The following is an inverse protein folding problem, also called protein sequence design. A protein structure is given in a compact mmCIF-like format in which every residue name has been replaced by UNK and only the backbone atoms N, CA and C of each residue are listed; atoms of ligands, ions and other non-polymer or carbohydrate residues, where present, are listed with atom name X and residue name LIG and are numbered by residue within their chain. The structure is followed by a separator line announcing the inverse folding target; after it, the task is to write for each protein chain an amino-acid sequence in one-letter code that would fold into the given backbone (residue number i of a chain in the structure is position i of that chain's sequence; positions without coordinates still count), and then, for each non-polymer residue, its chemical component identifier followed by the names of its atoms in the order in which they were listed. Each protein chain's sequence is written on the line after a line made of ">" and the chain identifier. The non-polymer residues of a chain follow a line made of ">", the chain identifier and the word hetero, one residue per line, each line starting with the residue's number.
data_IF_272812360834
#
_entry.id   IF_272812360834
#
_cell.length_a   1.000
_cell.length_b   1.000
_cell.length_c   1.000
_cell.angle_alpha   90.00
_cell.angle_beta   90.00
_cell.angle_gamma   90.00
#
_symmetry.space_group_name_H-M   'P 1'
#
loop_
_entity.id
_entity.type
_entity.pdbx_description
1 polymer ?
#
# COMPACT_ATOMS: atom_id res chain seq x y z
N UNK A 1 8.55 13.38 2.68
CA UNK A 1 8.41 11.74 3.11
C UNK A 1 8.47 11.52 4.32
N UNK A 2 8.23 10.96 5.16
CA UNK A 2 7.61 10.34 6.30
C UNK A 2 9.13 8.67 6.18
N UNK A 3 9.90 8.36 7.13
CA UNK A 3 10.41 7.72 7.34
C UNK A 3 9.80 6.05 7.69
N UNK A 4 10.12 5.06 7.15
CA UNK A 4 9.30 4.37 7.80
C UNK A 4 9.76 3.59 8.85
N UNK A 5 8.98 3.15 9.23
CA UNK A 5 9.51 2.65 10.97
C UNK A 5 10.38 1.10 10.98
N UNK A 6 11.31 0.80 11.52
CA UNK A 6 11.75 -0.53 12.36
C UNK A 6 10.20 -1.47 12.43
N UNK A 7 11.04 -2.50 12.70
CA UNK A 7 10.10 -3.84 13.66
C UNK A 7 9.67 -3.10 14.86
N UNK A 8 10.79 -2.06 15.54
CA UNK A 8 10.68 -1.85 17.09
C UNK A 8 9.80 -0.74 16.80
N UNK A 9 9.13 0.19 15.60
CA UNK A 9 8.84 1.36 15.70
C UNK A 9 9.65 2.53 15.81
N UNK A 10 11.09 2.42 15.71
CA UNK A 10 11.93 3.19 15.49
C UNK A 10 11.81 4.19 14.21
N UNK A 11 12.05 5.07 13.71
CA UNK A 11 12.44 5.56 12.38
C UNK A 11 13.96 5.27 11.92
N UNK A 12 13.97 4.83 11.00
CA UNK A 12 15.09 4.46 10.30
C UNK A 12 15.87 5.77 9.34
N UNK A 13 17.07 5.34 9.14
CA UNK A 13 17.63 6.39 8.32
C UNK A 13 17.39 6.36 7.01
N UNK A 14 17.38 7.44 6.68
CA UNK A 14 17.09 7.44 5.26
C UNK A 14 18.42 8.40 4.80
N UNK A 15 19.36 8.12 3.29
CA UNK A 15 19.73 8.73 2.81
C UNK A 15 19.67 8.34 1.25
N UNK A 16 19.42 9.71 0.33
CA UNK A 16 19.38 9.05 -1.07
C UNK A 16 17.79 8.51 -1.75
N UNK A 17 17.15 8.90 -0.67
CA UNK A 17 15.62 8.38 -1.02
C UNK A 17 15.84 7.06 -0.91
N UNK A 18 16.64 6.15 0.15
CA UNK A 18 16.50 4.65 0.38
C UNK A 18 16.90 4.46 1.81
N UNK A 19 16.26 3.52 2.61
CA UNK A 19 16.68 3.36 3.77
C UNK A 19 17.81 2.84 4.16
N UNK A 20 19.16 3.24 4.72
CA UNK A 20 20.23 2.87 4.95
C UNK A 20 20.05 1.46 5.51
N UNK A 21 20.62 0.23 4.90
CA UNK A 21 20.47 -0.87 5.66
C UNK A 21 22.48 -1.52 5.01
N UNK A 22 22.41 -2.77 6.06
CA UNK A 22 23.90 -3.05 5.66
C UNK A 22 23.82 -3.58 4.46
N UNK A 23 25.49 -3.40 3.63
CA UNK A 23 25.66 -3.50 2.14
C UNK A 23 26.12 -4.85 2.64
N UNK A 24 26.08 -6.04 1.14
CA UNK A 24 26.72 -6.83 0.77
C UNK A 24 27.61 -6.80 0.04
N UNK A 25 29.01 -7.05 0.25
CA UNK A 25 30.38 -7.02 -0.74
C UNK A 25 30.05 -7.29 -1.94
N UNK A 26 29.27 -8.68 -2.29
CA UNK A 26 28.83 -9.51 -3.42
C UNK A 26 27.66 -8.54 -3.87
N UNK A 27 26.59 -8.33 -3.61
CA UNK A 27 25.13 -7.78 -3.74
C UNK A 27 25.44 -6.50 -4.82
N UNK A 28 26.67 -5.69 -3.94
CA UNK A 28 26.97 -4.34 -4.57
C UNK A 28 27.47 -4.55 -5.57
N UNK A 29 28.21 -5.78 -6.40
CA UNK A 29 29.07 -6.05 -7.34
C UNK A 29 27.63 -6.26 -8.82
N UNK A 30 26.43 -6.52 -8.16
CA UNK A 30 25.66 -6.33 -9.03
C UNK A 30 24.65 -5.28 -9.55
N UNK A 31 24.49 -4.55 -8.60
CA UNK A 31 23.67 -3.00 -8.57
C UNK A 31 24.69 -2.17 -8.61
N UNK A 32 24.56 -1.02 -8.73
CA UNK A 32 25.48 0.56 -8.82
C UNK A 32 24.72 1.15 -7.77
N UNK A 33 25.36 2.41 -7.29
CA UNK A 33 24.72 3.69 -6.46
C UNK A 33 23.52 4.03 -7.28
N UNK A 34 23.44 3.74 -8.48
CA UNK A 34 21.63 4.36 -8.85
C UNK A 34 21.02 3.50 -9.39
N UNK A 35 21.44 2.63 -9.13
CA UNK A 35 20.34 1.56 -9.06
C UNK A 35 20.38 0.22 -10.54
N UNK A 36 21.29 0.99 -11.28
CA UNK A 36 21.45 0.29 -12.80
C UNK A 36 22.63 -1.52 -12.02
N UNK A 37 22.05 -2.19 -12.94
CA UNK A 37 22.27 -3.71 -12.85
C UNK A 37 23.52 -3.99 -13.76
N UNK A 38 24.66 -4.75 -13.20
CA UNK A 38 25.60 -5.31 -13.82
C UNK A 38 25.68 -6.44 -14.75
N UNK A 39 26.42 -7.04 -15.39
CA UNK A 39 26.30 -8.70 -16.03
C UNK A 39 25.39 -8.82 -16.74
N UNK A 40 24.37 -8.05 -17.59
CA UNK A 40 23.35 -7.96 -18.60
C UNK A 40 21.99 -8.46 -18.30
N UNK A 41 22.09 -8.49 -16.26
CA UNK A 41 21.01 -8.15 -15.91
C UNK A 41 19.82 -6.99 -16.18
N UNK A 42 18.38 -7.50 -16.35
CA UNK A 42 17.61 -6.63 -16.29
C UNK A 42 16.30 -6.72 -15.47
N UNK A 43 16.11 -5.43 -15.08
CA UNK A 43 14.48 -5.09 -14.60
C UNK A 43 13.26 -5.70 -15.06
N UNK A 44 12.71 -6.73 -14.17
CA UNK A 44 11.33 -6.82 -14.82
C UNK A 44 9.91 -5.63 -15.24
N UNK A 45 10.70 -4.70 -14.31
CA UNK A 45 9.72 -3.51 -14.23
C UNK A 45 10.54 -2.46 -15.02
N UNK A 46 9.21 -1.02 -15.84
CA UNK A 46 10.63 -0.22 -15.98
C UNK A 46 10.69 0.50 -15.07
N UNK A 47 11.86 1.16 -15.32
CA UNK A 47 13.10 2.01 -14.62
C UNK A 47 13.21 3.21 -15.14
N UNK A 48 13.34 4.51 -14.19
CA UNK A 48 13.33 5.56 -15.06
C UNK A 48 14.11 7.11 -14.58
N UNK A 49 14.75 7.78 -14.41
CA UNK A 49 15.51 9.03 -14.03
C UNK A 49 13.64 10.03 -13.49
N UNK A 50 14.31 10.29 -11.99
CA UNK A 50 13.06 11.49 -11.35
C UNK A 50 14.10 12.99 -11.76
N UNK A 51 13.10 14.21 -12.63
CA UNK A 51 14.14 15.15 -12.72
C UNK A 51 14.42 15.86 -11.30
N UNK A 52 15.93 16.41 -10.76
CA UNK A 52 16.16 16.93 -9.96
C UNK A 52 16.77 15.94 -8.94
N UNK A 53 17.01 14.31 -9.25
CA UNK A 53 17.52 13.67 -8.76
C UNK A 53 18.58 12.85 -9.11
N UNK A 54 19.33 13.17 -10.04
CA UNK A 54 20.25 12.89 -10.95
C UNK A 54 19.77 11.51 -11.73
N UNK A 55 21.02 10.76 -11.80
CA UNK A 55 20.84 9.33 -12.61
C UNK A 55 20.49 8.40 -12.05
N UNK A 56 19.96 8.01 -10.49
CA UNK A 56 19.83 7.10 -9.78
C UNK A 56 17.95 6.80 -10.85
N UNK A 57 17.95 5.49 -11.01
CA UNK A 57 16.39 4.78 -11.42
C UNK A 57 15.60 4.79 -10.20
N UNK A 58 14.71 5.07 -10.94
CA UNK A 58 13.39 4.73 -10.03
C UNK A 58 12.34 4.05 -10.64
N UNK A 59 11.62 3.39 -9.98
CA UNK A 59 10.34 2.29 -10.37
C UNK A 59 8.89 3.08 -10.06
N UNK A 60 7.66 3.08 -10.70
CA UNK A 60 6.46 3.37 -10.15
C UNK A 60 6.62 2.31 -9.48
N UNK A 61 5.61 3.16 -7.80
CA UNK A 61 5.48 1.87 -6.82
C UNK A 61 4.74 0.58 -6.82
N UNK A 62 3.76 0.86 -8.19
CA UNK A 62 2.46 -0.10 -8.53
C UNK A 62 3.00 -1.31 -9.20
N UNK A 63 3.96 -1.27 -9.76
CA UNK A 63 4.73 -2.01 -11.01
C UNK A 63 5.48 -3.18 -10.00
N UNK A 64 6.51 -2.94 -9.15
CA UNK A 64 7.37 -3.74 -8.76
C UNK A 64 6.40 -4.63 -7.64
N UNK A 65 5.49 -3.74 -7.09
CA UNK A 65 4.28 -4.55 -5.87
C UNK A 65 3.66 -5.36 -6.80
N UNK A 66 2.91 -5.21 -8.08
CA UNK A 66 2.23 -6.29 -8.90
C UNK A 66 3.35 -7.68 -8.98
N UNK A 67 4.62 -7.14 -10.08
CA UNK A 67 5.64 -8.22 -10.22
C UNK A 67 5.85 -9.38 -9.33
N UNK A 68 5.75 -8.64 -7.81
CA UNK A 68 6.06 -9.32 -6.97
C UNK A 68 4.75 -10.37 -5.98
N UNK A 69 4.06 -9.98 -6.77
CA UNK A 69 2.32 -10.56 -6.16
C UNK A 69 1.23 -10.13 -5.42
N UNK A 70 2.01 -8.70 -4.90
CA UNK A 70 1.29 -7.49 -4.27
C UNK A 70 0.13 -6.63 -4.60
N UNK A 71 -1.18 -6.93 -4.26
CA UNK A 71 -2.39 -6.07 -4.91
C UNK A 71 -2.26 -4.61 -5.57
N UNK A 72 -1.84 -4.17 -4.26
CA UNK A 72 -1.33 -2.72 -4.27
C UNK A 72 -0.27 -1.78 -3.55
N UNK A 73 0.48 -0.98 -3.69
CA UNK A 73 1.66 -0.80 -3.31
C UNK A 73 1.60 -0.30 -1.84
N UNK A 74 0.14 -0.37 -1.39
CA UNK A 74 -0.03 0.12 0.17
C UNK A 74 0.71 -0.92 1.03
N UNK A 75 -0.13 -2.08 0.51
CA UNK A 75 0.79 -2.89 1.60
C UNK A 75 1.68 -3.71 1.49
N UNK A 76 2.41 -4.02 0.06
CA UNK A 76 4.08 -3.51 -0.47
C UNK A 76 4.93 -3.16 0.74
N UNK A 77 4.76 -1.91 1.35
CA UNK A 77 5.71 -0.90 1.42
C UNK A 77 5.49 -1.09 3.22
N UNK A 78 3.97 -1.58 3.70
CA UNK A 78 3.72 -2.45 5.30
C UNK A 78 4.53 -3.04 5.33
N UNK A 79 4.42 -4.20 4.64
CA UNK A 79 4.88 -5.32 4.42
C UNK A 79 6.51 -5.48 4.73
N UNK A 80 7.41 -4.66 3.47
CA UNK A 80 8.51 -4.21 3.39
C UNK A 80 8.70 -2.56 4.00
N UNK A 81 9.06 -2.95 5.20
CA UNK A 81 9.29 -1.80 6.01
C UNK A 81 11.12 -1.19 5.41
N UNK A 82 11.64 -2.04 4.80
CA UNK A 82 13.22 -1.65 3.97
C UNK A 82 12.85 -0.53 2.86
N UNK A 83 11.84 -0.32 2.34
CA UNK A 83 11.23 0.07 1.01
C UNK A 83 11.05 1.56 1.87
N UNK A 84 11.27 2.70 0.51
CA UNK A 84 11.14 3.82 1.16
C UNK A 84 9.63 4.68 -0.01
N UNK A 85 8.88 4.85 0.20
CA UNK A 85 8.12 5.31 -0.79
C UNK A 85 8.14 6.71 -0.75
N UNK A 86 8.47 6.97 -2.02
CA UNK A 86 8.79 8.72 -2.38
C UNK A 86 7.77 9.41 -2.99
N UNK A 87 6.80 10.57 -2.23
CA UNK A 87 6.18 10.61 -3.47
C UNK A 87 6.44 11.96 -4.38
N UNK A 88 6.41 11.95 -5.61
CA UNK A 88 6.68 12.72 -6.46
C UNK A 88 6.53 14.47 -6.26
N UNK A 89 6.73 15.44 -6.53
CA UNK A 89 6.74 17.01 -6.47
C UNK A 89 5.75 16.84 -7.82
N UNK A 90 5.05 17.88 -7.68
CA UNK A 90 4.04 18.38 -9.13
C UNK A 90 4.86 18.76 -10.27
N UNK A 91 5.70 19.25 -10.07
CA UNK A 91 7.08 19.18 -11.48
C UNK A 91 7.53 18.61 -11.90
N UNK A 92 8.25 17.46 -10.86
CA UNK A 92 8.49 16.10 -11.42
C UNK A 92 7.85 15.19 -11.95
N UNK A 93 6.01 15.31 -11.46
CA UNK A 93 4.97 14.79 -11.79
C UNK A 93 5.13 14.80 -13.23
N UNK A 94 4.64 16.27 -13.45
CA UNK A 94 4.92 16.84 -15.05
C UNK A 94 6.17 16.22 -15.88
N UNK A 95 7.06 16.45 -15.81
CA UNK A 95 8.15 15.95 -16.49
C UNK A 95 8.05 14.47 -16.90
N UNK A 96 7.70 13.31 -15.83
CA UNK A 96 7.46 12.08 -16.29
C UNK A 96 6.04 12.28 -17.25
N UNK A 97 4.87 12.53 -17.27
CA UNK A 97 3.81 12.71 -18.13
C UNK A 97 4.46 13.23 -19.62
N UNK A 98 5.55 14.53 -19.15
CA UNK A 98 5.98 14.93 -21.06
C UNK A 98 7.06 13.70 -21.61
N UNK A 99 7.62 13.32 -20.61
CA UNK A 99 8.36 11.85 -21.42
C UNK A 99 7.65 10.82 -21.24
N UNK A 100 6.52 10.96 -21.33
CA UNK A 100 5.61 9.88 -22.05
C UNK A 100 5.83 8.28 -21.06
N UNK A 101 6.15 8.40 -19.35
CA UNK A 101 6.41 7.76 -18.69
C UNK A 101 4.90 7.35 -17.51
N UNK A 102 4.56 8.20 -17.63
CA UNK A 102 2.83 7.90 -16.99
C UNK A 102 1.85 8.61 -17.58
N UNK A 103 0.80 8.03 -17.40
CA UNK A 103 -0.31 8.84 -18.43
C UNK A 103 -0.77 10.12 -17.90
N UNK A 104 -1.13 11.58 -19.17
CA UNK A 104 -1.64 12.07 -18.26
C UNK A 104 -3.12 12.51 -17.03
N UNK A 105 -3.45 11.22 -17.22
CA UNK A 105 -4.49 10.69 -16.59
C UNK A 105 -4.51 10.63 -14.68
N UNK A 106 -2.97 10.87 -14.53
CA UNK A 106 -2.30 10.97 -13.31
C UNK A 106 -2.38 11.91 -12.88
N UNK A 107 -2.25 13.37 -13.27
CA UNK A 107 -2.30 14.19 -12.89
C UNK A 107 -2.76 14.60 -11.87
N UNK A 108 -4.03 14.06 -11.39
CA UNK A 108 -4.74 14.78 -10.32
C UNK A 108 -4.44 13.78 -8.64
N UNK A 109 -3.58 12.84 -9.33
CA UNK A 109 -3.07 11.75 -8.86
C UNK A 109 -2.01 11.73 -7.44
N UNK A 110 -2.10 11.49 -6.33
CA UNK A 110 -0.47 11.66 -5.98
C UNK A 110 0.19 10.12 -6.67
N UNK A 111 1.95 10.64 -6.94
CA UNK A 111 2.24 9.55 -7.39
C UNK A 111 3.19 8.65 -6.36
N UNK A 112 3.61 7.62 -6.12
CA UNK A 112 4.63 7.24 -5.22
C UNK A 112 5.75 6.28 -6.23
N UNK A 113 7.14 6.56 -5.94
CA UNK A 113 8.27 6.09 -6.48
C UNK A 113 9.21 5.49 -5.65
N UNK A 114 9.68 4.31 -6.14
CA UNK A 114 11.19 3.51 -5.13
C UNK A 114 11.68 3.39 -6.09
N UNK A 115 13.45 3.50 -5.27
CA UNK A 115 14.54 3.40 -6.15
C UNK A 115 14.43 2.31 -6.85
N UNK A 116 15.33 1.50 -7.32
CA UNK A 116 15.45 -0.01 -8.76
C UNK A 116 16.24 -0.22 -7.68
N UNK A 117 17.36 0.42 -7.02
CA UNK A 117 18.08 -0.38 -5.69
C UNK A 117 18.06 -1.21 -4.41
N UNK A 118 16.99 -0.12 -3.99
CA UNK A 118 16.43 -0.82 -2.62
C UNK A 118 15.02 -2.28 -3.14
N UNK A 119 14.60 -2.03 -4.28
CA UNK A 119 14.14 -3.12 -4.76
C UNK A 119 14.95 -4.03 -4.94
N UNK A 120 15.46 -4.00 -5.77
CA UNK A 120 16.54 -5.55 -5.69
C UNK A 120 16.99 -5.71 -4.64
N UNK A 121 17.79 -4.99 -3.85
CA UNK A 121 18.05 -5.27 -2.81
C UNK A 121 17.24 -6.13 -1.77
N UNK A 122 15.79 -5.45 -1.83
CA UNK A 122 14.47 -6.57 -0.75
C UNK A 122 14.42 -7.73 -1.71
N UNK A 123 14.00 -8.09 -2.89
CA UNK A 123 14.05 -8.88 -3.96
C UNK A 123 14.96 -9.64 -4.47
N UNK A 124 15.86 -9.42 -5.13
CA UNK A 124 17.01 -10.04 -5.08
C UNK A 124 16.50 -10.60 -6.71
N UNK A 125 17.13 -11.82 -6.68
CA UNK A 125 16.60 -12.34 -8.37
C UNK A 125 14.89 -12.40 -8.91
N UNK A 126 13.59 -12.31 -7.87
CA UNK A 126 12.70 -11.84 -8.19
C UNK A 126 12.09 -10.84 -8.89
N UNK A 127 13.06 -9.99 -8.66
CA UNK A 127 12.43 -8.82 -10.10
C UNK A 127 13.70 -8.52 -10.82
N UNK A 128 14.44 -9.55 -11.24
CA UNK A 128 15.48 -9.93 -12.14
C UNK A 128 14.42 -10.73 -13.51
N UNK A 129 14.44 -10.21 -14.81
CA UNK A 129 14.13 -10.59 -15.82
C UNK A 129 14.85 -12.73 -15.88
N UNK A 130 14.37 -13.52 -16.09
CA UNK A 130 14.76 -14.60 -15.73
C UNK A 130 15.74 -14.68 -14.66
N UNK A 131 15.76 -14.05 -13.01
CA UNK A 131 16.16 -14.40 -12.82
C UNK A 131 16.61 -15.54 -11.87
N UNK A 132 18.11 -15.90 -11.47
CA UNK A 132 18.48 -17.18 -10.83
C UNK A 132 18.17 -17.03 -9.14
N UNK A 133 18.08 -17.75 -8.83
CA UNK A 133 18.39 -17.66 -6.85
C UNK A 133 19.22 -17.96 -6.51
N UNK A 134 19.97 -17.63 -5.38
CA UNK A 134 21.71 -17.50 -5.34
C UNK A 134 22.31 -16.48 -6.14
N UNK A 135 22.29 -16.50 -7.64
CA UNK A 135 23.63 -16.18 -8.45
C UNK A 135 23.19 -14.97 -8.95
N UNK A 136 21.45 -14.57 -8.87
CA UNK A 136 21.39 -13.38 -9.18
C UNK A 136 20.52 -12.60 -8.04
N UNK A 137 20.68 -13.08 -6.84
CA UNK A 137 20.21 -12.59 -5.84
C UNK A 137 21.08 -11.11 -4.96
N UNK A 138 20.51 -10.12 -4.17
CA UNK A 138 21.41 -9.50 -3.57
C UNK A 138 22.21 -10.00 -2.56
N UNK A 139 21.80 -10.66 -1.64
CA UNK A 139 22.38 -11.14 -0.74
C UNK A 139 22.02 -12.92 -0.54
N UNK A 140 23.03 -13.19 -1.36
CA UNK A 140 23.41 -14.90 -1.88
C UNK A 140 23.51 -15.90 -0.43
N UNK A 141 24.24 -15.15 0.75
CA UNK A 141 24.13 -16.26 1.82
C UNK A 141 22.61 -16.44 2.20
N UNK A 142 21.91 -15.33 2.70
CA UNK A 142 20.48 -15.30 2.75
C UNK A 142 20.22 -16.15 1.71
N UNK A 143 19.93 -16.37 0.87
CA UNK A 143 18.98 -17.23 -0.06
C UNK A 143 19.83 -18.80 -0.13
N UNK A 144 21.15 -19.39 0.46
CA UNK A 144 21.31 -20.12 0.23
C UNK A 144 21.11 -20.73 2.21
N UNK A 145 20.87 -19.85 2.59
CA UNK A 145 20.52 -20.07 4.26
C UNK A 145 19.22 -20.86 4.33
N UNK A 146 18.49 -19.97 3.62
CA UNK A 146 16.62 -20.13 3.40
C UNK A 146 16.79 -21.84 2.31
N UNK A 147 17.70 -22.26 2.25
CA UNK A 147 17.81 -23.59 1.06
C UNK A 147 17.42 -23.63 0.00
N UNK A 148 17.69 -22.33 -0.65
CA UNK A 148 17.40 -21.86 -1.91
C UNK A 148 18.36 -22.91 -3.01
N UNK A 149 17.55 -24.01 -4.44
CA UNK A 149 18.58 -24.38 -4.90
C UNK A 149 19.44 -23.23 -6.09
N UNK A 150 20.54 -23.70 -6.26
CA UNK A 150 21.34 -22.98 -7.24
C UNK A 150 21.06 -22.70 -8.58
N UNK A 151 20.76 -21.81 -9.61
CA UNK A 151 20.17 -21.60 -10.32
C UNK A 151 18.88 -21.96 -10.81
N UNK A 152 18.37 -22.29 -9.96
CA UNK A 152 16.52 -22.41 -10.16
C UNK A 152 15.95 -20.76 -10.48
N UNK A 153 14.61 -21.05 -11.33
CA UNK A 153 14.14 -19.73 -11.64
C UNK A 153 13.83 -19.35 -10.24
N UNK A 154 13.51 -17.76 -10.19
CA UNK A 154 13.19 -16.74 -8.92
C UNK A 154 11.45 -17.30 -8.60
N UNK A 155 10.80 -16.79 -9.77
CA UNK A 155 9.89 -16.86 -9.98
C UNK A 155 9.77 -17.65 -11.44
N UNK A 156 8.32 -18.77 -10.86
CA UNK A 156 7.93 -19.75 -11.69
C UNK A 156 7.27 -19.30 -13.06
N UNK A 157 6.72 -18.83 -12.25
CA UNK A 157 5.63 -17.65 -13.50
C UNK A 157 6.14 -16.48 -14.40
N UNK A 158 7.97 -16.52 -14.76
CA UNK A 158 8.38 -15.30 -15.52
C UNK A 158 9.05 -16.46 -16.63
N UNK A 159 7.91 -15.79 -17.50
CA UNK A 159 8.04 -16.61 -18.64
C UNK A 159 9.11 -15.80 -19.78
N UNK A 160 10.16 -16.10 -20.20
CA UNK A 160 10.87 -15.37 -20.76
C UNK A 160 10.55 -15.48 -22.39
N UNK A 161 10.45 -14.18 -23.42
CA UNK A 161 10.27 -14.53 -24.22
C UNK A 161 11.22 -15.08 -25.20
N UNK A 162 10.30 -16.21 -26.59
CA UNK A 162 11.31 -16.66 -27.79
C UNK A 162 12.61 -16.00 -28.02
N UNK A 163 13.77 -16.52 -28.65
CA UNK A 163 14.63 -15.81 -28.96
C UNK A 163 14.52 -14.91 -29.91
N UNK A 164 14.93 -13.47 -29.50
CA UNK A 164 14.61 -12.51 -30.61
C UNK A 164 13.48 -11.65 -30.29
N UNK A 165 12.78 -11.89 -29.48
CA UNK A 165 11.19 -10.52 -28.64
C UNK A 165 12.26 -10.22 -27.35
N UNK A 166 11.46 -8.94 -27.49
CA UNK A 166 12.18 -8.15 -26.24
C UNK A 166 11.22 -8.67 -25.10
N UNK A 167 11.65 -8.46 -23.56
CA UNK A 167 11.13 -8.97 -22.68
C UNK A 167 10.05 -7.64 -22.24
N UNK A 168 8.54 -7.71 -22.36
CA UNK A 168 7.61 -6.64 -22.27
C UNK A 168 7.56 -6.48 -20.89
N UNK A 169 8.45 -5.26 -20.20
CA UNK A 169 8.46 -4.28 -19.03
C UNK A 169 7.30 -3.69 -19.12
N UNK A 170 6.40 -3.93 -19.83
CA UNK A 170 4.87 -2.96 -19.67
C UNK A 170 3.95 -3.71 -18.87
N UNK A 171 4.18 -5.61 -18.90
CA UNK A 171 3.38 -6.37 -18.11
C UNK A 171 2.45 -5.66 -17.15
N UNK A 172 3.46 -5.19 -16.29
CA UNK A 172 2.69 -4.97 -14.57
C UNK A 172 2.16 -3.18 -14.64
N UNK A 173 2.41 -2.68 -15.14
CA UNK A 173 1.46 -1.68 -16.02
C UNK A 173 0.00 -1.45 -15.49
N UNK A 174 0.17 -0.69 -14.37
CA UNK A 174 -1.64 -0.61 -14.01
C UNK A 174 -2.43 0.24 -15.14
N UNK A 175 -2.27 1.07 -16.29
CA UNK A 175 -2.81 1.55 -16.99
C UNK A 175 -2.93 0.87 -18.55
N UNK A 176 -1.57 0.21 -18.88
CA UNK A 176 -1.71 -0.91 -19.77
C UNK A 176 -2.80 -2.12 -19.95
N UNK A 177 -2.88 -2.77 -18.50
CA UNK A 177 -3.54 -4.41 -18.28
C UNK A 177 -4.47 -4.02 -17.12
N UNK A 178 -5.48 -2.59 -17.66
CA UNK A 178 -7.10 -2.94 -16.71
C UNK A 178 -7.87 -3.53 -17.36
N UNK A 179 -7.45 -4.72 -18.03
CA UNK A 179 -8.51 -5.57 -18.20
C UNK A 179 -8.24 -7.08 -17.98
N UNK A 180 -6.47 -7.43 -17.71
CA UNK A 180 -6.15 -8.42 -17.18
C UNK A 180 -6.26 -9.00 -15.99
N UNK A 181 -6.00 -8.09 -14.97
CA UNK A 181 -5.84 -8.03 -13.25
C UNK A 181 -7.08 -7.85 -12.81
N UNK A 182 -8.32 -7.54 -13.27
CA UNK A 182 -9.58 -7.50 -13.09
C UNK A 182 -10.74 -8.80 -13.42
N UNK A 183 -10.39 -9.98 -13.19
CA UNK A 183 -10.96 -11.30 -13.19
C UNK A 183 -10.59 -11.99 -12.51
N UNK A 184 -10.76 -11.19 -11.15
CA UNK A 184 -11.39 -11.88 -10.03
C UNK A 184 -12.12 -10.67 -8.92
N UNK A 185 -13.01 -10.81 -9.27
CA UNK A 185 -13.84 -9.89 -8.27
C UNK A 185 -14.48 -8.43 -8.59
N UNK A 186 -15.67 -8.42 -8.92
CA UNK A 186 -16.34 -6.82 -8.69
C UNK A 186 -15.74 -5.93 -7.80
N UNK A 187 -15.73 -5.10 -8.07
CA UNK A 187 -15.16 -4.23 -7.06
C UNK A 187 -17.13 -3.80 -6.64
N UNK A 188 -17.32 -3.81 -5.65
CA UNK A 188 -19.01 -3.23 -4.82
C UNK A 188 -18.51 -1.61 -5.00
N UNK A 189 -19.86 -1.07 -5.81
CA UNK A 189 -19.74 0.16 -5.63
C UNK A 189 -20.29 0.27 -4.03
N UNK A 190 -19.42 1.25 -3.72
CA UNK A 190 -19.59 2.11 -2.33
C UNK A 190 -21.13 3.52 -2.78
N UNK A 191 -22.11 2.65 -1.86
CA UNK A 191 -23.48 3.94 -1.78
C UNK A 191 -22.73 5.12 -1.27
N UNK A 192 -22.88 6.42 -1.95
CA UNK A 192 -23.24 7.61 -1.66
C UNK A 192 -24.22 7.77 -0.76
N UNK A 193 -24.51 7.54 0.35
CA UNK A 193 -25.37 8.13 0.91
C UNK A 193 -25.27 9.66 1.43
N UNK A 194 -26.04 10.61 0.97
CA UNK A 194 -26.16 11.91 1.62
C UNK A 194 -27.25 11.38 3.08
N UNK A 195 -26.58 11.88 3.72
CA UNK A 195 -27.67 12.35 5.12
C UNK A 195 -26.77 12.86 6.72
N UNK A 196 -27.45 13.76 7.06
CA UNK A 196 -27.37 14.46 8.59
C UNK A 196 -26.81 14.15 9.34
N UNK A 197 -25.51 14.32 9.63
CA UNK A 197 -24.67 14.37 11.05
C UNK A 197 -23.47 13.61 10.58
N UNK A 198 -22.57 14.32 10.18
CA UNK A 198 -20.92 14.16 9.46
C UNK A 198 -20.43 13.13 10.62
N UNK A 199 -19.67 12.61 10.68
CA UNK A 199 -18.95 11.85 11.52
C UNK A 199 -17.50 13.03 11.15
N UNK A 200 -17.55 13.61 11.74
CA UNK A 200 -16.51 14.73 12.28
C UNK A 200 -15.35 13.78 12.76
N UNK A 201 -14.73 13.19 11.85
CA UNK A 201 -13.27 12.40 12.13
C UNK A 201 -12.24 13.22 13.27
N UNK A 202 -13.04 12.16 14.85
CA UNK A 202 -11.88 12.65 15.66
C UNK A 202 -10.59 12.31 14.99
N UNK A 203 -9.45 13.05 15.37
CA UNK A 203 -7.71 12.94 15.03
C UNK A 203 -7.90 11.45 15.64
N UNK A 204 -7.23 10.77 14.35
CA UNK A 204 -7.06 9.44 14.35
C UNK A 204 -6.27 9.27 15.01
N UNK A 205 -6.12 8.45 16.44
CA UNK A 205 -4.57 8.37 16.68
C UNK A 205 -4.04 6.95 15.87
N UNK A 206 -2.86 7.49 15.96
CA UNK A 206 -1.72 6.59 15.06
C UNK A 206 -1.20 5.67 15.67
N UNK A 207 -2.20 4.54 16.33
CA UNK A 207 -1.66 3.61 16.87
C UNK A 207 -1.16 2.29 15.39
N UNK A 208 0.52 2.04 15.98
CA UNK A 208 0.69 1.28 15.18
C UNK A 208 0.04 -0.16 15.25
N UNK A 209 -0.26 -0.92 14.09
CA UNK A 209 -0.76 -2.25 14.04
C UNK A 209 0.43 -3.13 13.44
N UNK A 210 0.25 -4.06 14.51
CA UNK A 210 1.12 -5.33 14.27
C UNK A 210 0.84 -6.80 14.65
N UNK A 211 1.43 -7.53 13.81
CA UNK A 211 0.92 -9.09 13.98
C UNK A 211 0.43 -9.48 15.28
N UNK A 212 1.07 -8.94 16.32
CA UNK A 212 0.02 -9.59 17.69
C UNK A 212 -0.84 -8.63 18.22
N UNK A 213 -0.67 -7.37 18.08
CA UNK A 213 -1.81 -6.29 18.84
C UNK A 213 -2.94 -5.91 18.04
N UNK A 214 -3.08 -6.32 16.54
CA UNK A 214 -4.31 -6.19 15.52
C UNK A 214 -5.40 -6.63 16.12
N UNK A 215 -5.88 -7.46 16.72
CA UNK A 215 -7.04 -7.96 17.31
C UNK A 215 -7.65 -7.29 18.77
N UNK A 216 -6.27 -6.68 19.43
CA UNK A 216 -6.99 -5.87 20.77
C UNK A 216 -7.13 -4.47 19.70
N UNK A 217 -6.32 -3.77 18.95
CA UNK A 217 -6.75 -2.41 18.45
C UNK A 217 -8.13 -2.26 17.82
N UNK A 218 -8.45 -3.36 17.00
CA UNK A 218 -9.83 -3.72 16.33
C UNK A 218 -10.57 -3.92 17.13
N UNK A 219 -10.64 -4.61 18.51
CA UNK A 219 -11.63 -4.89 19.61
C UNK A 219 -11.81 -3.43 20.52
N UNK A 220 -10.50 -2.49 20.68
CA UNK A 220 -10.73 -1.31 21.26
C UNK A 220 -11.74 -0.61 20.30
N UNK A 221 -11.18 -0.22 18.81
CA UNK A 221 -12.36 1.02 18.17
C UNK A 221 -12.79 0.35 18.31
N UNK A 222 -13.83 -1.06 17.87
CA UNK A 222 -15.17 -1.25 18.27
C UNK A 222 -15.82 -0.83 19.73
N UNK A 223 -15.32 -0.78 20.12
CA UNK A 223 -15.75 -0.52 21.88
C UNK A 223 -15.84 0.72 22.01
N UNK A 224 -15.00 1.98 20.86
CA UNK A 224 -15.24 2.79 20.75
C UNK A 224 -16.28 3.47 20.32
N UNK A 225 -16.15 2.71 18.83
CA UNK A 225 -17.55 3.17 18.06
C UNK A 225 -18.97 2.98 18.93
N UNK A 226 -19.42 1.95 19.36
CA UNK A 226 -20.45 1.59 19.96
C UNK A 226 -20.47 2.85 21.41
N UNK A 227 -19.45 2.89 21.64
CA UNK A 227 -19.81 4.05 23.49
C UNK A 227 -20.07 4.99 22.20
N UNK A 228 -19.25 5.96 20.73
CA UNK A 228 -19.83 6.94 20.38
C UNK A 228 -21.65 7.00 20.19
N UNK A 229 -21.95 6.14 19.65
CA UNK A 229 -23.14 5.78 19.48
C UNK A 229 -24.04 5.69 20.34
N UNK A 230 -24.06 5.59 21.38
CA UNK A 230 -24.77 5.49 22.50
C UNK A 230 -24.54 6.95 22.96
N UNK A 231 -23.22 7.90 22.86
CA UNK A 231 -23.12 8.73 23.32
C UNK A 231 -24.08 10.10 22.48
N UNK A 232 -24.20 9.58 20.97
CA UNK A 232 -24.87 10.57 19.75
C UNK A 232 -26.66 10.27 20.28
N UNK A 233 -26.74 9.17 20.14
CA UNK A 233 -27.68 8.50 20.31
C UNK A 233 -28.77 9.34 21.94
N UNK A 234 -27.96 9.32 22.61
CA UNK A 234 -28.54 9.86 24.03
C UNK A 234 -28.95 11.80 23.34
N UNK A 235 -27.74 12.32 22.98
CA UNK A 235 -27.62 13.80 22.54
C UNK A 235 -28.78 13.88 21.71
N UNK A 236 -28.97 13.15 20.89
CA UNK A 236 -30.42 12.66 20.24
C UNK A 236 -31.73 13.49 21.01
N UNK A 237 -31.60 12.62 21.51
CA UNK A 237 -33.15 12.01 22.56
C UNK A 237 -32.94 12.88 24.12
N UNK A 238 -32.12 14.16 24.56
CA UNK A 238 -31.64 14.39 25.74
C UNK A 238 -32.76 15.76 25.67
N UNK A 239 -33.61 15.86 24.85
CA UNK A 239 -33.93 17.55 24.65
C UNK A 239 -35.35 17.05 24.29
N UNK A 240 -36.07 16.40 25.44
CA UNK A 240 -37.57 15.82 25.43
C UNK A 240 -37.81 15.05 23.62
N UNK A 241 -37.25 14.58 23.12
CA UNK A 241 -37.65 13.64 21.75
C UNK A 241 -37.01 14.14 20.87
N UNK A 242 -37.70 13.64 19.62
CA UNK A 242 -37.36 14.35 18.07
C UNK A 242 -39.37 14.54 17.81
N UNK A 243 -39.20 15.24 17.17
CA UNK A 243 -40.27 16.10 16.65
C UNK A 243 -40.22 15.42 15.60
N UNK A 244 -41.58 14.77 15.07
CA UNK A 244 -42.05 13.98 13.87
C UNK A 244 -43.25 14.92 12.80
N UNK A 245 -42.98 15.89 11.58
CA UNK A 245 -43.49 16.90 11.38
C UNK A 245 -45.30 15.84 10.64
N UNK A 246 -44.89 15.21 10.11
CA UNK A 246 -46.21 14.00 9.34
C UNK A 246 -47.64 14.04 10.36
N UNK A 247 -47.10 13.54 11.51
CA UNK A 247 -47.78 13.27 12.91
C UNK A 247 -48.04 14.09 13.56
N UNK A 248 -46.79 14.94 13.74
CA UNK A 248 -47.40 16.04 14.96
C UNK A 248 -46.80 15.73 16.02
N UNK A 249 -46.47 14.63 17.00
CA UNK A 249 -46.23 13.92 17.38
C UNK A 249 -44.79 13.82 18.19
N UNK A 250 -43.70 14.32 18.97
CA UNK A 250 -43.02 13.89 19.56
C UNK A 250 -42.62 13.04 19.78
N UNK A 251 -41.68 11.84 18.94
CA UNK A 251 -41.02 10.74 19.18
C UNK A 251 -40.02 10.55 20.65
N UNK A 252 -40.31 9.65 21.23
CA UNK A 252 -39.20 9.29 22.15
C UNK A 252 -38.44 7.68 22.01
N UNK A 253 -37.73 7.33 22.64
CA UNK A 253 -37.21 6.19 22.62
C UNK A 253 -38.37 4.63 23.17
N UNK A 254 -38.85 4.18 22.94
CA UNK A 254 -39.66 2.87 23.12
C UNK A 254 -39.28 2.07 24.12
N UNK A 255 -37.99 2.35 24.60
CA UNK A 255 -37.55 1.66 25.97
C UNK A 255 -37.59 2.79 26.88
N UNK A 256 -37.82 3.90 26.77
CA UNK A 256 -38.00 4.39 27.95
C UNK A 256 -39.31 4.96 28.35
N UNK A 257 -40.13 4.22 27.34
CA UNK A 257 -41.91 4.26 27.99
C UNK A 257 -42.22 2.78 28.83
N UNK A 258 -43.24 3.45 29.15
CA UNK A 258 -43.96 1.97 30.07
C UNK A 258 -44.41 1.51 28.95
N UNK A 259 -44.82 0.26 29.27
CA UNK A 259 -45.38 -0.71 28.26
C UNK A 259 -46.40 -1.70 28.49
N UNK A 260 -46.77 -1.41 29.71
CA UNK A 260 -48.14 -2.46 31.07
C UNK A 260 -48.77 -1.22 32.20
N UNK A 261 -50.15 -1.68 32.26
CA UNK A 261 -50.87 -0.61 33.39
C UNK A 261 -51.44 -1.69 34.13
N UNK A 262 -51.78 -1.85 35.28
CA UNK A 262 -52.34 -2.98 36.12
C UNK A 262 -53.45 -1.43 37.11
N UNK A 263 -54.74 -1.98 37.08
CA UNK A 263 -55.79 -1.80 37.77
C UNK A 263 -55.62 -2.39 38.99
N UNK A 264 -56.46 -1.84 40.38
CA UNK A 264 -56.62 -2.47 41.68
C UNK A 264 -57.82 -1.48 41.79
N UNK A 265 -58.86 -2.51 41.78
CA UNK A 265 -60.05 -2.12 42.70
C UNK A 265 -60.49 -2.05 44.43
N UNK A 266 -60.36 -1.01 45.11
CA UNK A 266 -60.42 -0.45 46.56
C UNK A 266 -61.93 -1.03 46.69
#
# INVERSE_FOLDING_TARGET
>A
TVAPLDLDGNPQEIADDEVVVLNDPVGDTKVDANGKLAGGREYRCRTFTVLGKGDRLYMLSTEPARCIGFRDSYLFFQRHRQLLKVIVDERQKFDLIERDIIPHSYKGRAIGVVTARSVYREFGARIIVGGRRIVDDYYEQKARAEGAVDGQLADPDDKLPPPGVEYNRNQYVAWHGASAVYHTQQAALQPEVGGVGVFRDQKKKNVVITDENWMLEHARAATNFNSLLVQQRRKLWADRGVYEPHTGIVMVPAASQPTKVTFEYV
#
